data_IF_152121883459
#
_entry.id   IF_152121883459
#
_cell.length_a   1.000
_cell.length_b   1.000
_cell.length_c   1.000
_cell.angle_alpha   90.00
_cell.angle_beta   90.00
_cell.angle_gamma   90.00
#
_symmetry.space_group_name_H-M   'P 1'
#
loop_
_entity.id
_entity.type
_entity.pdbx_description
1 polymer ?
#
# COMPACT_ATOMS: atom_id res chain seq x y z
N UNK A 1 -3.12 7.04 34.15
CA UNK A 1 -1.88 6.03 34.16
C UNK A 1 -1.15 6.66 32.87
N UNK A 2 0.12 6.66 32.77
CA UNK A 2 0.98 7.46 31.73
C UNK A 2 1.34 5.51 30.71
N UNK A 3 1.27 6.06 29.63
CA UNK A 3 2.05 5.26 28.54
C UNK A 3 3.27 4.63 28.80
N UNK A 4 3.48 2.90 28.55
CA UNK A 4 4.64 2.18 29.17
C UNK A 4 5.45 2.11 28.21
N UNK A 5 5.19 2.57 27.00
CA UNK A 5 6.06 2.17 25.13
C UNK A 5 6.94 3.58 24.36
N UNK A 6 7.93 3.81 24.99
CA UNK A 6 8.57 5.41 24.89
C UNK A 6 8.89 5.12 22.77
N UNK A 7 7.27 4.99 22.06
CA UNK A 7 7.24 5.56 20.42
C UNK A 7 6.75 6.45 20.34
N UNK A 8 7.47 7.54 20.51
CA UNK A 8 7.31 8.83 19.77
C UNK A 8 7.49 8.47 18.44
N UNK A 9 5.85 8.84 17.95
CA UNK A 9 5.74 9.34 16.54
C UNK A 9 6.62 10.04 16.15
N UNK A 10 8.31 10.03 15.54
CA UNK A 10 8.79 10.75 14.64
C UNK A 10 8.87 11.95 13.80
N UNK A 11 7.23 11.90 13.37
CA UNK A 11 7.03 13.19 12.49
C UNK A 11 5.65 14.23 13.18
N UNK A 12 5.53 13.91 14.33
CA UNK A 12 4.21 14.69 14.69
C UNK A 12 2.80 15.71 13.59
N UNK A 13 2.65 14.07 12.85
CA UNK A 13 1.75 15.18 11.76
C UNK A 13 0.45 14.30 12.25
N UNK A 14 -0.02 14.91 13.23
CA UNK A 14 -1.54 15.25 13.81
C UNK A 14 -1.96 15.94 12.28
N UNK A 15 -3.17 14.86 11.87
CA UNK A 15 -3.85 15.29 11.02
C UNK A 15 -4.63 17.07 11.03
N UNK A 16 -4.00 17.88 11.40
CA UNK A 16 -5.05 19.47 11.04
C UNK A 16 -5.36 19.51 9.94
N UNK A 17 -5.97 19.79 9.91
CA UNK A 17 -6.95 20.26 8.52
C UNK A 17 -7.04 22.06 9.21
N UNK A 18 -5.77 22.77 8.23
CA UNK A 18 -5.87 24.15 8.13
C UNK A 18 -6.02 24.86 6.99
N UNK A 19 -7.14 25.57 6.91
CA UNK A 19 -7.57 26.30 5.91
C UNK A 19 -6.23 26.78 5.07
N UNK A 20 -6.54 26.85 3.78
CA UNK A 20 -5.91 27.61 2.95
C UNK A 20 -6.55 29.20 2.79
N UNK A 21 -5.65 30.20 2.74
CA UNK A 21 -6.31 30.85 1.40
C UNK A 21 -4.70 31.67 0.11
N UNK A 22 -4.65 32.11 -0.45
CA UNK A 22 -4.27 32.75 -1.42
C UNK A 22 -3.15 32.29 -2.20
N UNK A 23 -3.30 32.21 -3.84
CA UNK A 23 -2.49 32.50 -5.08
C UNK A 23 -1.10 33.14 -4.82
N UNK A 24 -0.77 32.03 -5.66
CA UNK A 24 0.57 32.58 -6.33
C UNK A 24 0.75 32.16 -7.71
N UNK A 25 0.53 32.39 -8.83
CA UNK A 25 0.22 31.68 -9.82
C UNK A 25 2.01 31.85 -10.72
N UNK A 26 2.77 30.38 -11.06
CA UNK A 26 3.63 30.67 -11.97
C UNK A 26 3.76 29.48 -13.58
N UNK A 27 3.70 29.90 -14.49
CA UNK A 27 4.25 29.20 -15.81
C UNK A 27 3.98 27.70 -16.35
N UNK A 28 2.88 27.67 -16.98
CA UNK A 28 2.79 26.65 -17.97
C UNK A 28 4.29 26.10 -18.37
N UNK A 29 4.10 24.46 -17.93
CA UNK A 29 5.38 23.96 -18.59
C UNK A 29 4.60 22.01 -19.10
N UNK A 30 4.53 22.13 -20.21
CA UNK A 30 4.19 20.58 -20.78
C UNK A 30 3.62 19.61 -19.68
N UNK A 31 1.68 20.06 -20.38
CA UNK A 31 0.95 18.89 -20.28
C UNK A 31 1.02 17.36 -21.50
N UNK A 32 2.12 16.64 -20.82
CA UNK A 32 2.26 14.89 -21.56
C UNK A 32 1.46 14.52 -21.04
N UNK A 33 -0.10 14.69 -21.85
CA UNK A 33 -0.87 13.62 -21.89
C UNK A 33 -1.11 12.48 -22.54
N UNK A 34 0.32 12.00 -21.73
CA UNK A 34 -0.04 10.18 -21.90
C UNK A 34 0.69 9.31 -20.60
N UNK A 35 1.37 9.73 -19.84
CA UNK A 35 1.97 9.38 -19.09
C UNK A 35 1.12 9.37 -17.49
N UNK A 36 0.78 8.33 -16.81
CA UNK A 36 0.78 8.44 -15.16
C UNK A 36 1.98 8.91 -14.53
N UNK A 37 1.42 9.83 -13.55
CA UNK A 37 2.71 10.71 -13.34
C UNK A 37 3.00 9.90 -12.19
N UNK A 38 4.74 9.46 -12.15
CA UNK A 38 5.44 8.92 -11.55
C UNK A 38 5.65 9.72 -10.38
N UNK A 39 5.48 9.24 -8.87
CA UNK A 39 5.59 10.08 -7.83
C UNK A 39 6.90 10.01 -7.45
N UNK A 40 7.28 11.11 -6.78
CA UNK A 40 8.25 11.74 -6.30
C UNK A 40 9.54 10.60 -5.69
N UNK A 41 11.02 11.00 -5.89
CA UNK A 41 11.69 9.97 -5.05
C UNK A 41 11.48 10.17 -4.01
N UNK A 42 11.84 9.42 -2.75
CA UNK A 42 11.18 8.89 -1.13
C UNK A 42 12.48 8.57 -0.93
N UNK A 43 13.19 8.76 0.62
CA UNK A 43 14.01 8.01 1.46
C UNK A 43 13.12 6.70 1.32
N UNK A 44 14.17 6.15 1.73
CA UNK A 44 13.65 4.16 2.11
C UNK A 44 14.08 4.25 3.44
N UNK A 45 13.66 3.06 4.37
CA UNK A 45 14.27 3.05 5.53
C UNK A 45 14.16 1.70 6.11
N UNK A 46 15.13 1.09 6.53
CA UNK A 46 14.98 -0.34 6.85
C UNK A 46 13.81 -0.88 7.89
N UNK A 47 13.23 -1.99 7.66
CA UNK A 47 12.69 -2.90 8.91
C UNK A 47 13.55 -3.23 10.28
N UNK A 48 13.23 -3.72 11.72
CA UNK A 48 14.09 -4.48 12.24
C UNK A 48 13.63 -6.08 11.54
N UNK A 49 13.11 -6.50 10.83
CA UNK A 49 12.74 -7.54 10.68
C UNK A 49 11.73 -7.74 9.31
N UNK A 50 11.98 -9.34 8.67
CA UNK A 50 11.56 -9.41 7.22
C UNK A 50 9.92 -10.28 7.88
N UNK A 51 9.28 -10.19 6.90
CA UNK A 51 7.56 -10.44 7.14
C UNK A 51 7.80 -11.99 7.49
N UNK A 52 6.74 -12.67 8.16
CA UNK A 52 7.05 -14.12 9.07
C UNK A 52 6.17 -15.08 7.63
N UNK A 53 6.22 -15.91 6.94
CA UNK A 53 4.95 -17.11 6.55
C UNK A 53 4.50 -17.21 7.13
N UNK A 54 2.75 -17.73 6.33
CA UNK A 54 2.18 -18.62 7.58
C UNK A 54 2.84 -19.58 8.19
N UNK A 55 3.84 -20.32 8.10
CA UNK A 55 4.08 -21.65 8.99
C UNK A 55 5.11 -21.15 10.22
N UNK A 56 5.57 -19.67 9.91
CA UNK A 56 6.39 -19.27 10.63
C UNK A 56 5.71 -18.84 11.78
N UNK A 57 4.82 -17.88 11.57
CA UNK A 57 3.58 -17.59 12.68
C UNK A 57 3.13 -18.51 12.69
N UNK A 58 2.73 -19.88 13.06
CA UNK A 58 1.91 -20.85 13.04
C UNK A 58 2.84 -21.25 14.06
N UNK A 59 4.20 -21.57 13.83
CA UNK A 59 5.16 -22.27 14.89
C UNK A 59 5.33 -21.01 16.27
N UNK A 60 5.37 -19.66 15.94
CA UNK A 60 5.67 -19.08 16.77
C UNK A 60 4.38 -18.95 17.69
N UNK A 61 3.28 -18.91 17.43
CA UNK A 61 2.06 -18.49 18.14
C UNK A 61 2.19 -20.24 19.36
N UNK A 62 2.00 -21.18 18.37
CA UNK A 62 2.51 -22.64 19.44
C UNK A 62 3.51 -22.11 20.47
N UNK A 63 4.36 -21.65 20.25
CA UNK A 63 5.45 -21.68 20.99
C UNK A 63 4.86 -20.18 22.22
N UNK A 64 4.27 -19.11 22.15
CA UNK A 64 3.21 -18.33 22.91
C UNK A 64 2.34 -18.87 23.82
N UNK A 65 1.46 -19.81 23.42
CA UNK A 65 0.48 -20.38 23.85
C UNK A 65 0.86 -21.50 24.68
N UNK A 66 2.49 -22.32 24.45
CA UNK A 66 3.04 -22.87 25.45
C UNK A 66 4.19 -22.45 26.30
N UNK A 67 3.89 -20.97 26.18
CA UNK A 67 4.75 -19.91 26.92
C UNK A 67 6.02 -20.40 27.29
N UNK A 68 6.50 -20.98 25.88
CA UNK A 68 8.07 -21.41 25.34
C UNK A 68 8.79 -20.07 24.29
N UNK A 69 7.84 -19.18 24.34
CA UNK A 69 8.81 -18.13 23.47
C UNK A 69 9.38 -17.56 23.53
N UNK A 70 10.85 -17.47 22.64
CA UNK A 70 12.19 -16.44 23.46
C UNK A 70 11.11 -14.64 23.21
N UNK A 71 12.03 -13.35 24.13
CA UNK A 71 12.22 -12.49 23.23
C UNK A 71 11.82 -11.94 22.33
N UNK A 72 12.77 -12.57 21.82
CA UNK A 72 13.53 -12.52 20.49
C UNK A 72 12.19 -12.70 19.20
N UNK A 73 11.74 -14.12 19.56
CA UNK A 73 10.53 -15.10 18.25
C UNK A 73 9.31 -13.79 18.76
N UNK A 74 8.90 -13.00 20.04
CA UNK A 74 7.78 -12.46 20.20
C UNK A 74 7.62 -11.19 19.70
N UNK A 75 8.59 -10.51 19.76
CA UNK A 75 9.34 -9.09 19.14
C UNK A 75 8.71 -9.37 17.56
N UNK A 76 9.60 -10.27 16.71
CA UNK A 76 9.80 -10.40 15.33
C UNK A 76 7.96 -11.11 15.30
N UNK A 77 7.24 -11.72 15.70
CA UNK A 77 5.86 -11.67 15.96
C UNK A 77 4.88 -10.48 15.85
N UNK A 78 5.02 -10.07 17.08
CA UNK A 78 4.43 -8.53 17.05
C UNK A 78 4.22 -7.67 16.01
N UNK A 79 5.76 -7.34 15.64
CA UNK A 79 6.74 -6.71 14.52
C UNK A 79 5.86 -6.96 13.52
N UNK A 80 6.08 -8.16 12.54
CA UNK A 80 4.82 -8.60 11.51
C UNK A 80 3.90 -8.61 11.34
N UNK A 81 3.02 -9.06 12.63
CA UNK A 81 1.17 -8.69 13.33
C UNK A 81 0.87 -7.06 12.81
N UNK A 82 1.99 -6.26 13.41
CA UNK A 82 1.57 -4.60 12.96
C UNK A 82 1.73 -3.93 12.06
N UNK A 83 2.90 -4.80 11.29
CA UNK A 83 3.57 -4.23 9.56
C UNK A 83 2.57 -4.61 8.65
N UNK A 84 2.06 -6.09 8.81
CA UNK A 84 0.69 -6.58 8.15
C UNK A 84 -0.84 -5.94 8.22
N UNK A 85 -0.90 -5.56 9.96
CA UNK A 85 -2.43 -4.22 10.00
C UNK A 85 -2.20 -3.13 9.27
N UNK A 86 -0.59 -2.54 9.07
CA UNK A 86 -0.70 -1.34 8.63
C UNK A 86 -0.48 -1.54 7.30
N UNK A 87 -0.02 -2.56 6.24
CA UNK A 87 -0.33 -3.14 5.14
C UNK A 87 -2.00 -2.77 4.54
N UNK A 88 -2.41 -3.41 5.48
CA UNK A 88 -3.71 -3.85 5.17
C UNK A 88 -4.98 -2.66 5.61
N UNK A 89 -4.52 -1.68 6.23
CA UNK A 89 -4.94 -0.80 6.46
C UNK A 89 -4.91 0.39 5.32
N UNK A 90 -3.66 0.49 5.23
CA UNK A 90 -3.24 1.02 3.78
C UNK A 90 -4.63 0.63 2.41
N UNK A 91 -4.67 -0.46 1.71
CA UNK A 91 -5.62 -1.25 0.58
C UNK A 91 -7.15 -1.00 1.00
N UNK A 92 -7.15 -0.65 2.46
CA UNK A 92 -8.65 -0.74 2.87
C UNK A 92 -9.07 0.60 2.89
N UNK A 93 -8.01 1.62 2.86
CA UNK A 93 -8.06 3.02 2.77
C UNK A 93 -8.41 3.36 1.12
N UNK A 94 -7.31 2.94 0.65
CA UNK A 94 -7.34 2.86 -0.98
C UNK A 94 -8.75 2.61 -1.38
N UNK A 95 -9.20 1.05 -1.40
CA UNK A 95 -10.47 1.12 -1.80
C UNK A 95 -11.82 2.23 -1.34
N UNK A 96 -11.93 2.68 -0.16
CA UNK A 96 -12.80 3.33 0.48
C UNK A 96 -12.90 4.98 -0.23
N UNK A 97 -11.33 4.98 -0.72
CA UNK A 97 -10.90 6.71 -1.58
C UNK A 97 -11.55 5.93 -2.75
N UNK A 98 -11.35 5.20 -3.26
CA UNK A 98 -11.84 4.29 -4.73
C UNK A 98 -13.30 4.79 -5.01
N UNK A 99 -14.40 4.44 -4.03
CA UNK A 99 -15.63 4.52 -3.70
C UNK A 99 -15.96 6.01 -4.11
N UNK A 100 -14.85 7.29 -3.31
CA UNK A 100 -14.99 8.49 -3.65
C UNK A 100 -14.64 9.32 -4.72
N UNK A 101 -14.09 8.40 -5.32
CA UNK A 101 -13.15 9.12 -6.44
C UNK A 101 -13.42 8.91 -7.25
N UNK A 102 -14.70 7.46 -7.90
CA UNK A 102 -15.13 6.97 -9.36
C UNK A 102 -15.05 7.96 -10.24
N UNK A 103 -14.33 7.55 -11.21
CA UNK A 103 -13.88 8.39 -12.23
C UNK A 103 -14.94 8.21 -13.36
N UNK A 104 -15.75 8.87 -14.44
CA UNK A 104 -16.12 8.35 -15.70
C UNK A 104 -14.99 7.80 -16.52
N UNK A 105 -15.33 6.14 -16.46
CA UNK A 105 -14.63 5.35 -18.09
C UNK A 105 -13.12 4.58 -17.10
N UNK A 106 -13.24 4.98 -16.34
CA UNK A 106 -11.98 3.59 -15.68
C UNK A 106 -12.18 2.36 -15.04
N UNK A 107 -13.92 2.31 -15.21
CA UNK A 107 -14.43 1.45 -14.69
C UNK A 107 -16.07 1.08 -15.70
N UNK A 108 -15.70 -0.21 -15.49
CA UNK A 108 -17.18 -0.93 -16.22
C UNK A 108 -18.63 -0.60 -15.31
N UNK A 109 -19.61 -1.22 -15.93
CA UNK A 109 -20.55 -0.95 -14.56
C UNK A 109 -20.48 -1.95 -13.40
N UNK A 110 -20.20 -3.10 -13.60
CA UNK A 110 -20.19 -4.28 -13.06
C UNK A 110 -19.04 -3.99 -11.44
N UNK A 111 -17.96 -3.47 -12.01
CA UNK A 111 -16.71 -2.85 -10.99
C UNK A 111 -17.14 -1.70 -10.25
N UNK A 112 -17.96 -0.63 -10.69
CA UNK A 112 -18.14 0.83 -10.25
C UNK A 112 -19.42 0.33 -9.20
N UNK A 113 -20.28 -0.78 -9.66
CA UNK A 113 -21.30 -1.02 -8.86
C UNK A 113 -20.41 -2.04 -7.51
N UNK A 114 -19.44 -2.65 -7.52
CA UNK A 114 -19.14 -3.53 -6.94
C UNK A 114 -18.14 -2.43 -5.91
N UNK A 115 -17.75 -1.07 -6.17
CA UNK A 115 -16.98 -0.14 -5.48
C UNK A 115 -17.54 0.55 -4.51
N UNK A 116 -19.47 0.72 -5.42
CA UNK A 116 -20.22 1.35 -4.84
C UNK A 116 -20.50 0.57 -3.39
N UNK A 117 -20.78 -0.77 -3.55
CA UNK A 117 -21.45 -1.62 -2.50
C UNK A 117 -20.14 -1.84 -1.62
N UNK A 118 -18.88 -0.96 -1.87
CA UNK A 118 -17.90 -1.63 -0.50
C UNK A 118 -16.82 -2.60 -0.91
N UNK A 119 -17.49 -3.64 -1.97
CA UNK A 119 -16.96 -4.85 -2.72
C UNK A 119 -15.51 -4.23 -3.23
N UNK A 120 -14.49 -5.25 -3.67
CA UNK A 120 -13.13 -4.94 -4.72
C UNK A 120 -14.03 -5.36 -6.02
N UNK A 121 -13.48 -4.46 -7.00
CA UNK A 121 -13.96 -4.79 -8.37
C UNK A 121 -13.18 -6.40 -9.01
N UNK A 122 -13.81 -6.31 -10.25
CA UNK A 122 -13.65 -7.89 -10.88
C UNK A 122 -12.91 -7.51 -12.01
N UNK A 123 -12.25 -8.04 -12.63
CA UNK A 123 -11.64 -8.55 -14.05
C UNK A 123 -11.14 -9.59 -14.42
N UNK A 124 -12.09 -9.42 -15.39
CA UNK A 124 -11.85 -11.36 -15.99
C UNK A 124 -12.61 -12.64 -14.89
N UNK A 125 -13.31 -11.92 -14.20
CA UNK A 125 -13.82 -12.69 -13.07
C UNK A 125 -12.75 -12.71 -11.65
N UNK A 126 -11.84 -12.06 -11.93
CA UNK A 126 -11.00 -12.27 -10.86
C UNK A 126 -11.05 -10.85 -9.72
N UNK A 127 -10.08 -11.12 -8.83
CA UNK A 127 -10.34 -9.95 -7.92
C UNK A 127 -9.10 -9.09 -8.30
N UNK A 128 -9.19 -7.73 -8.69
CA UNK A 128 -8.40 -6.72 -8.51
C UNK A 128 -7.79 -6.62 -6.99
N UNK A 129 -6.89 -5.93 -7.54
CA UNK A 129 -5.31 -5.88 -6.23
C UNK A 129 -4.94 -4.57 -5.90
N UNK A 130 -4.62 -3.99 -5.01
CA UNK A 130 -4.58 -2.95 -4.82
C UNK A 130 -2.46 -3.06 -4.47
N UNK A 131 -2.23 -2.25 -5.36
CA UNK A 131 -0.45 -2.75 -5.24
C UNK A 131 0.37 -1.59 -4.71
N UNK A 132 1.02 -1.97 -4.01
CA UNK A 132 2.02 -0.77 -3.39
C UNK A 132 3.16 -0.15 -3.88
N UNK A 133 3.08 1.02 -4.79
CA UNK A 133 3.90 1.46 -5.77
C UNK A 133 5.10 1.66 -5.25
N UNK A 134 5.46 1.72 -4.25
CA UNK A 134 6.60 1.95 -3.18
C UNK A 134 6.79 0.57 -2.19
N UNK A 135 7.30 -0.25 -2.46
CA UNK A 135 7.32 -1.39 -1.36
C UNK A 135 7.11 -1.16 -0.50
N UNK A 136 5.96 -1.85 0.25
CA UNK A 136 6.04 -1.68 1.75
C UNK A 136 6.94 -1.83 2.79
N UNK A 137 8.05 -2.85 2.78
CA UNK A 137 9.30 -3.05 3.22
C UNK A 137 10.33 -1.79 3.14
N UNK A 138 10.77 -1.42 1.99
CA UNK A 138 11.89 -0.45 1.65
C UNK A 138 11.11 1.09 1.50
N UNK A 139 9.72 1.30 2.18
CA UNK A 139 9.08 1.98 2.42
C UNK A 139 7.88 1.87 3.27
N UNK A 140 8.19 1.59 4.77
CA UNK A 140 7.17 1.28 5.72
C UNK A 140 6.07 1.99 6.42
N UNK A 141 7.04 3.65 6.16
CA UNK A 141 6.41 4.78 6.40
C UNK A 141 5.13 4.91 5.46
N UNK A 142 5.19 4.44 4.17
CA UNK A 142 3.84 4.92 3.00
C UNK A 142 3.66 3.64 3.15
N UNK A 143 3.35 2.63 3.89
CA UNK A 143 2.39 1.22 3.66
C UNK A 143 1.08 1.46 3.69
N UNK A 144 0.29 2.75 4.66
CA UNK A 144 -1.00 3.04 4.99
C UNK A 144 -1.01 4.00 4.72
N UNK A 145 -0.44 4.77 3.30
CA UNK A 145 -0.59 5.92 2.67
C UNK A 145 -1.40 5.17 1.35
N UNK A 146 -3.16 5.61 1.04
CA UNK A 146 -3.61 5.32 0.22
C UNK A 146 -3.19 5.74 -1.10
N UNK A 147 -2.57 6.85 -0.98
CA UNK A 147 -2.01 7.72 -2.58
C UNK A 147 -0.67 6.48 -2.70
N UNK A 148 -0.06 5.61 -1.60
CA UNK A 148 1.26 4.93 -2.50
C UNK A 148 0.40 3.38 -2.82
N UNK A 149 -0.79 3.28 -3.24
CA UNK A 149 -1.74 2.14 -3.99
C UNK A 149 -2.48 2.29 -5.32
N UNK A 150 -2.23 1.52 -6.07
CA UNK A 150 -2.57 1.16 -7.44
C UNK A 150 -3.34 0.19 -7.64
N UNK A 151 -4.46 0.68 -8.23
CA UNK A 151 -6.02 -1.03 -8.97
C UNK A 151 -4.64 -1.85 -9.86
N UNK A 152 -4.52 -2.92 -9.53
CA UNK A 152 -4.36 -4.08 -10.88
C UNK A 152 -4.70 -5.25 -10.65
N UNK A 153 -4.54 -5.39 -11.93
CA UNK A 153 -5.38 -7.24 -12.48
C UNK A 153 -3.89 -7.62 -11.65
N UNK A 154 -4.09 -9.15 -11.75
CA UNK A 154 -3.36 -10.16 -11.28
C UNK A 154 -1.65 -10.12 -12.64
N UNK A 155 -2.22 -9.86 -13.66
CA UNK A 155 -1.28 -10.09 -14.68
C UNK A 155 -0.34 -8.88 -14.58
N UNK A 156 -1.19 -7.52 -14.55
CA UNK A 156 -0.69 -6.32 -14.49
C UNK A 156 0.38 -6.16 -13.12
N UNK A 157 -0.13 -6.54 -11.57
CA UNK A 157 0.52 -6.63 -10.41
C UNK A 157 2.36 -7.68 -10.82
N UNK A 158 1.79 -8.84 -11.70
CA UNK A 158 3.11 -9.35 -11.90
C UNK A 158 3.72 -9.14 -13.00
N UNK A 159 2.93 -8.54 -14.04
CA UNK A 159 4.20 -8.34 -15.23
C UNK A 159 4.34 -7.13 -15.40
N UNK A 160 3.71 -5.60 -14.69
CA UNK A 160 3.75 -4.64 -15.31
C UNK A 160 4.43 -4.11 -13.99
N UNK A 161 4.39 -4.05 -12.95
CA UNK A 161 5.23 -3.85 -11.72
C UNK A 161 5.59 -4.71 -11.39
N UNK A 162 5.80 -6.02 -11.05
CA UNK A 162 6.74 -6.48 -11.31
C UNK A 162 7.76 -7.26 -11.97
N UNK A 163 7.65 -6.99 -13.15
CA UNK A 163 8.92 -7.60 -14.03
C UNK A 163 8.50 -9.21 -14.31
N UNK A 164 7.28 -9.86 -14.13
CA UNK A 164 7.28 -11.19 -13.75
C UNK A 164 8.01 -11.98 -12.81
N UNK A 165 8.46 -10.97 -11.79
CA UNK A 165 8.88 -12.01 -10.44
C UNK A 165 8.65 -11.17 -9.22
N UNK A 166 7.65 -11.37 -8.89
CA UNK A 166 6.86 -10.71 -7.18
C UNK A 166 7.87 -10.11 -6.09
N UNK A 167 8.95 -11.18 -6.53
CA UNK A 167 10.65 -10.76 -5.22
C UNK A 167 11.15 -9.43 -5.92
N UNK A 168 11.02 -8.58 -7.01
CA UNK A 168 11.12 -7.74 -7.47
C UNK A 168 10.86 -6.60 -6.96
N UNK A 169 11.58 -5.68 -6.06
CA UNK A 169 11.16 -4.03 -5.73
C UNK A 169 10.58 -2.95 -6.73
N UNK A 170 9.10 -2.55 -6.02
CA UNK A 170 8.99 -1.75 -6.98
C UNK A 170 9.22 -0.33 -6.61
N UNK A 171 9.66 1.19 -6.66
CA UNK A 171 9.75 2.27 -6.03
C UNK A 171 9.02 3.64 -6.75
N UNK A 172 7.56 3.22 -6.39
CA UNK A 172 6.85 4.59 -7.24
C UNK A 172 6.59 4.50 -8.85
N UNK A 173 7.05 3.56 -9.71
CA UNK A 173 6.90 3.19 -10.90
C UNK A 173 6.88 1.98 -11.25
N UNK A 174 5.92 1.40 -12.39
CA UNK A 174 6.32 0.04 -12.94
C UNK A 174 7.49 -0.31 -12.92
N UNK A 175 7.98 -1.59 -12.60
CA UNK A 175 9.52 -2.10 -13.38
C UNK A 175 9.10 -2.60 -15.23
N UNK A 176 8.15 -3.06 -15.80
CA UNK A 176 7.88 -2.94 -17.12
C UNK A 176 6.82 -2.09 -17.60
N UNK A 177 7.36 -0.95 -18.01
CA UNK A 177 5.78 0.09 -18.69
C UNK A 177 5.77 -0.18 -19.94
N UNK A 178 5.97 -1.41 -20.37
CA UNK A 178 5.60 -1.97 -21.70
C UNK A 178 4.91 -3.00 -21.70
N UNK A 179 3.83 -3.30 -20.47
CA UNK A 179 2.81 -3.80 -20.30
C UNK A 179 1.96 -3.28 -20.01
N UNK A 180 1.34 -2.96 -21.38
CA UNK A 180 -0.43 -2.30 -20.96
C UNK A 180 -1.73 -2.74 -20.18
N UNK A 181 -1.96 -1.61 -19.33
CA UNK A 181 -3.27 -1.94 -18.66
C UNK A 181 -4.31 -2.57 -19.35
N UNK A 182 -5.03 -2.92 -18.69
CA UNK A 182 -5.95 -4.08 -19.29
C UNK A 182 -7.45 -4.02 -18.84
N UNK A 183 -7.22 -2.67 -17.83
CA UNK A 183 -8.92 -1.90 -17.79
C UNK A 183 -8.81 -0.32 -17.52
#
# INVERSE_FOLDING_TARGET
>A
MPNPTGWVDPLGLDNKATNCPGDAATSDEDLDLSGEPSLPDVNSYSTPYQPLSASQRKVIRNKIEQRAVSKREYQHYDWDRRFSNRRNRGVDRFWREEKKRLKNGQWDEAQTEAILNGKRPKFEGETMEAHHRYNALSYPHLADNPVNLYPATRYEHLYRWHGGNFRNETSGKPLNVNVKEEF
#
